data_IF_763029183588
#
_entry.id   IF_763029183588
#
_cell.length_a   1.000
_cell.length_b   1.000
_cell.length_c   1.000
_cell.angle_alpha   90.00
_cell.angle_beta   90.00
_cell.angle_gamma   90.00
#
_symmetry.space_group_name_H-M   'P 1'
#
loop_
_entity.id
_entity.type
_entity.pdbx_description
1 polymer ?
#
# COMPACT_ATOMS: atom_id res chain seq x y z
N UNK A 1 -14.71 20.60 18.41
CA UNK A 1 -15.43 19.29 18.21
C UNK A 1 -14.24 18.22 17.54
N UNK A 2 -13.98 17.21 17.60
CA UNK A 2 -13.46 15.99 16.90
C UNK A 2 -14.10 15.58 15.57
N UNK A 3 -13.53 15.74 14.79
CA UNK A 3 -14.11 15.64 13.06
C UNK A 3 -13.06 14.51 12.85
N UNK A 4 -13.62 13.38 12.67
CA UNK A 4 -13.10 12.36 12.30
C UNK A 4 -12.39 12.29 11.08
N UNK A 5 -11.19 11.99 10.27
CA UNK A 5 -10.97 12.18 9.00
C UNK A 5 -11.38 10.91 8.17
N UNK A 6 -11.87 11.18 6.80
CA UNK A 6 -12.34 9.98 6.03
C UNK A 6 -13.57 9.18 5.92
N UNK A 7 -14.61 10.33 6.70
CA UNK A 7 -15.51 9.50 6.83
C UNK A 7 -16.92 10.31 6.49
N UNK A 8 -17.10 11.71 6.44
CA UNK A 8 -17.56 12.95 6.16
C UNK A 8 -18.31 12.39 5.05
N UNK A 9 -19.85 12.45 5.39
CA UNK A 9 -20.40 12.46 3.86
C UNK A 9 -20.36 13.67 2.70
N UNK A 10 -20.09 14.71 3.07
CA UNK A 10 -19.69 15.61 2.21
C UNK A 10 -18.36 15.72 1.75
N UNK A 11 -17.27 15.17 2.93
CA UNK A 11 -15.88 15.29 2.18
C UNK A 11 -15.99 13.65 1.27
N UNK A 12 -16.58 12.82 1.17
CA UNK A 12 -16.69 11.65 0.36
C UNK A 12 -17.15 11.36 -1.31
N UNK A 13 -18.13 12.68 -1.19
CA UNK A 13 -18.68 12.71 -2.42
C UNK A 13 -17.55 13.40 -3.31
N UNK A 14 -17.15 14.37 -2.82
CA UNK A 14 -15.91 14.99 -3.54
C UNK A 14 -15.18 13.75 -3.89
N UNK A 15 -14.59 12.80 -3.64
CA UNK A 15 -13.82 11.97 -3.69
C UNK A 15 -14.93 10.69 -4.63
N UNK A 16 -15.88 10.39 -4.48
CA UNK A 16 -16.53 9.57 -5.09
C UNK A 16 -16.44 10.04 -6.35
N UNK A 17 -16.75 11.23 -6.75
CA UNK A 17 -16.96 11.73 -8.01
C UNK A 17 -16.06 11.90 -8.60
N UNK A 18 -13.98 12.01 -8.27
CA UNK A 18 -13.08 11.64 -8.65
C UNK A 18 -13.23 10.04 -9.14
N UNK A 19 -13.49 9.61 -8.09
CA UNK A 19 -13.08 7.63 -8.65
C UNK A 19 -14.48 7.14 -9.34
N UNK A 20 -15.82 8.32 -9.84
CA UNK A 20 -16.29 7.73 -10.68
C UNK A 20 -15.77 8.02 -12.03
N UNK A 21 -15.22 9.23 -12.24
CA UNK A 21 -14.48 9.50 -13.61
C UNK A 21 -13.40 8.43 -13.60
N UNK A 22 -12.70 7.68 -12.79
CA UNK A 22 -11.21 7.10 -12.69
C UNK A 22 -11.98 5.52 -13.25
N UNK A 23 -13.31 4.95 -12.86
CA UNK A 23 -14.16 3.77 -12.50
C UNK A 23 -14.79 3.61 -14.26
N UNK A 24 -14.32 4.97 -15.42
CA UNK A 24 -15.10 4.77 -16.27
C UNK A 24 -16.97 5.10 -16.10
N UNK A 25 -17.28 5.55 -14.94
CA UNK A 25 -18.50 6.16 -14.65
C UNK A 25 -18.71 8.01 -15.41
N UNK A 26 -19.92 7.89 -15.22
CA UNK A 26 -19.99 9.87 -15.69
C UNK A 26 -21.01 10.48 -14.67
N UNK A 27 -20.16 11.32 -14.03
CA UNK A 27 -20.68 11.63 -12.95
C UNK A 27 -21.17 13.09 -12.58
N UNK A 28 -20.69 13.60 -13.91
CA UNK A 28 -21.13 14.82 -14.80
C UNK A 28 -22.17 15.93 -13.74
N UNK A 29 -23.75 14.88 -14.38
CA UNK A 29 -24.54 15.97 -13.84
C UNK A 29 -24.53 15.61 -11.99
N UNK A 30 -24.29 14.91 -11.61
CA UNK A 30 -24.29 14.49 -9.79
C UNK A 30 -23.55 15.59 -9.20
N UNK A 31 -22.41 15.93 -9.92
CA UNK A 31 -21.06 17.20 -10.22
C UNK A 31 -21.90 18.54 -10.16
N UNK A 32 -22.30 18.28 -10.99
CA UNK A 32 -23.14 19.88 -11.49
C UNK A 32 -24.36 20.36 -10.51
N UNK A 33 -25.33 19.39 -9.68
CA UNK A 33 -26.20 19.26 -8.91
C UNK A 33 -25.02 19.45 -7.45
N UNK A 34 -24.51 18.88 -6.88
CA UNK A 34 -23.61 18.94 -5.57
C UNK A 34 -23.11 20.47 -5.48
N UNK A 35 -22.29 21.15 -7.11
CA UNK A 35 -21.62 22.73 -6.88
C UNK A 35 -23.07 23.48 -6.98
N UNK A 36 -24.14 23.49 -7.37
CA UNK A 36 -25.27 24.18 -7.53
C UNK A 36 -26.18 23.93 -5.80
N UNK A 37 -25.66 23.39 -5.26
CA UNK A 37 -26.23 23.24 -3.92
C UNK A 37 -25.29 23.96 -2.62
N UNK A 38 -24.13 23.70 -3.58
CA UNK A 38 -22.60 24.93 -2.76
C UNK A 38 -22.08 23.96 -1.87
N UNK A 39 -21.87 22.69 -2.32
CA UNK A 39 -20.96 21.23 -2.18
C UNK A 39 -19.34 22.35 -3.00
N UNK A 40 -18.63 21.51 -1.82
CA UNK A 40 -16.72 21.80 -2.11
C UNK A 40 -16.18 20.59 -2.31
N UNK A 41 -15.43 20.92 -3.02
CA UNK A 41 -14.40 19.65 -3.74
C UNK A 41 -13.69 19.25 -2.40
N UNK A 42 -13.43 17.69 -2.71
CA UNK A 42 -12.79 16.70 -1.83
C UNK A 42 -11.28 17.50 -1.00
N UNK A 43 -11.59 17.51 0.37
CA UNK A 43 -10.54 17.90 1.01
C UNK A 43 -8.91 16.88 0.30
N UNK A 44 -7.89 17.46 0.23
CA UNK A 44 -6.81 16.99 -0.95
C UNK A 44 -5.88 16.33 -0.27
N UNK A 45 -5.75 16.76 1.38
CA UNK A 45 -4.06 16.11 2.44
C UNK A 45 -5.00 15.67 4.06
N UNK A 46 -5.88 16.48 4.33
CA UNK A 46 -6.34 16.70 5.61
C UNK A 46 -7.36 15.32 5.55
N UNK A 47 -8.30 15.18 4.76
CA UNK A 47 -9.29 14.09 4.59
C UNK A 47 -10.17 14.14 5.55
N UNK A 48 -10.67 15.57 6.44
CA UNK A 48 -11.71 16.05 6.50
C UNK A 48 -11.86 17.50 6.25
N UNK A 49 -12.65 18.26 5.76
CA UNK A 49 -12.75 19.35 5.97
C UNK A 49 -12.78 20.19 7.53
N UNK A 50 -12.05 21.57 7.33
CA UNK A 50 -12.05 22.36 8.53
C UNK A 50 -13.21 22.58 9.51
N UNK A 51 -14.45 22.66 8.71
CA UNK A 51 -16.04 23.45 9.49
C UNK A 51 -17.00 21.84 8.29
N UNK A 52 -17.96 22.08 9.82
CA UNK A 52 -18.86 21.24 9.42
C UNK A 52 -19.51 22.21 8.21
N UNK A 53 -20.22 20.87 7.03
CA UNK A 53 -21.01 21.45 6.06
C UNK A 53 -22.49 21.76 6.70
N UNK A 54 -23.40 22.17 6.40
CA UNK A 54 -24.71 22.31 6.34
C UNK A 54 -25.57 21.20 6.59
N UNK A 55 -26.62 20.78 7.74
CA UNK A 55 -27.00 19.64 7.63
C UNK A 55 -27.92 19.75 6.43
N UNK A 56 -28.40 20.06 4.99
CA UNK A 56 -28.74 20.00 4.28
C UNK A 56 -27.89 19.02 3.06
N UNK A 57 -26.57 20.05 3.32
CA UNK A 57 -25.54 19.36 2.23
C UNK A 57 -24.95 18.40 2.87
N UNK A 58 -25.29 17.37 4.07
CA UNK A 58 -25.11 16.07 4.49
C UNK A 58 -25.39 15.59 3.36
N UNK A 59 -27.07 15.53 4.28
CA UNK A 59 -28.03 14.59 3.51
C UNK A 59 -28.27 14.43 2.15
N UNK A 60 -27.75 15.94 1.55
CA UNK A 60 -27.55 15.97 0.00
C UNK A 60 -26.19 15.51 -0.46
N UNK A 61 -25.13 14.87 0.08
CA UNK A 61 -24.08 14.55 -0.43
C UNK A 61 -24.40 12.83 0.16
N UNK A 62 -25.20 11.95 0.88
CA UNK A 62 -25.50 10.96 1.31
C UNK A 62 -26.24 10.56 0.22
N UNK A 63 -27.56 11.45 -0.64
CA UNK A 63 -28.36 10.66 -1.58
C UNK A 63 -27.48 10.97 -3.00
N UNK A 64 -26.50 11.57 -3.32
CA UNK A 64 -25.71 11.82 -4.45
C UNK A 64 -24.70 10.58 -4.06
N UNK A 65 -24.14 10.12 -3.41
CA UNK A 65 -23.14 8.90 -2.72
C UNK A 65 -24.21 7.49 -3.42
N UNK A 66 -25.42 7.54 -3.29
CA UNK A 66 -25.92 6.09 -3.38
C UNK A 66 -26.49 6.53 -5.10
N UNK A 67 -26.50 7.62 -5.57
CA UNK A 67 -27.10 7.52 -7.02
C UNK A 67 -25.51 7.86 -8.18
N UNK A 68 -24.39 8.12 -7.44
CA UNK A 68 -23.20 7.65 -8.15
C UNK A 68 -22.71 6.29 -7.59
N UNK A 69 -23.02 5.37 -7.03
CA UNK A 69 -23.18 4.02 -6.62
C UNK A 69 -23.86 3.16 -7.78
N UNK A 70 -24.78 3.90 -8.83
CA UNK A 70 -25.65 3.00 -9.20
C UNK A 70 -25.45 3.05 -11.10
N UNK A 71 -24.26 4.42 -11.18
CA UNK A 71 -23.81 4.73 -12.26
C UNK A 71 -23.07 3.57 -12.81
N UNK A 72 -23.53 3.13 -14.31
CA UNK A 72 -22.71 1.84 -15.08
C UNK A 72 -20.97 2.20 -15.45
N UNK A 73 -20.63 1.66 -14.66
CA UNK A 73 -19.09 1.62 -15.20
C UNK A 73 -18.47 0.69 -16.55
N UNK A 74 -18.27 2.01 -17.17
CA UNK A 74 -17.32 1.12 -18.86
C UNK A 74 -16.20 0.80 -18.60
N UNK A 75 -15.60 0.08 -17.23
CA UNK A 75 -14.65 -0.66 -16.94
C UNK A 75 -14.92 -2.35 -16.31
N UNK A 76 -16.19 -2.10 -16.46
CA UNK A 76 -16.38 -3.15 -14.87
C UNK A 76 -16.26 -4.96 -15.53
N UNK A 77 -16.46 -4.80 -17.04
CA UNK A 77 -16.09 -5.97 -17.86
C UNK A 77 -14.63 -6.18 -17.95
N UNK A 78 -13.67 -5.34 -17.95
CA UNK A 78 -12.35 -5.29 -18.30
C UNK A 78 -11.47 -5.49 -16.84
N UNK A 79 -12.07 -4.28 -16.05
CA UNK A 79 -11.70 -4.62 -14.27
C UNK A 79 -12.80 -5.08 -13.20
N UNK A 80 -12.68 -6.46 -13.48
CA UNK A 80 -13.93 -7.22 -12.40
C UNK A 80 -13.20 -7.33 -11.03
N UNK A 81 -13.89 -7.29 -10.02
CA UNK A 81 -13.60 -7.68 -8.56
C UNK A 81 -13.53 -8.74 -8.48
N UNK A 82 -14.54 -9.69 -8.88
CA UNK A 82 -14.23 -11.07 -8.81
C UNK A 82 -13.10 -11.81 -9.26
N UNK A 83 -12.80 -12.90 -8.39
CA UNK A 83 -11.58 -13.68 -8.31
C UNK A 83 -11.96 -14.47 -9.67
N UNK A 84 -12.98 -15.40 -9.93
CA UNK A 84 -13.09 -15.99 -10.71
C UNK A 84 -13.39 -15.24 -12.63
N UNK A 85 -13.89 -14.10 -12.17
CA UNK A 85 -14.01 -13.30 -13.73
C UNK A 85 -12.20 -12.88 -13.86
N UNK A 86 -11.48 -12.62 -13.05
CA UNK A 86 -10.14 -11.96 -12.98
C UNK A 86 -9.34 -12.97 -13.50
N UNK A 87 -9.14 -14.38 -12.88
CA UNK A 87 -8.80 -15.18 -13.45
C UNK A 87 -8.59 -16.13 -14.88
N UNK A 88 -10.40 -15.71 -15.38
CA UNK A 88 -10.73 -15.74 -16.84
C UNK A 88 -9.87 -14.71 -17.51
N UNK A 89 -10.05 -13.52 -17.06
CA UNK A 89 -8.82 -12.67 -18.19
C UNK A 89 -7.44 -12.67 -18.03
N UNK A 90 -7.31 -13.30 -17.30
CA UNK A 90 -5.43 -13.50 -16.88
C UNK A 90 -5.17 -14.95 -17.90
N UNK A 91 -4.48 -14.91 -19.56
CA UNK A 91 -4.47 -15.96 -19.89
C UNK A 91 -3.27 -17.00 -19.19
N UNK A 92 -2.05 -16.33 -18.61
CA UNK A 92 -1.03 -16.82 -17.95
C UNK A 92 -1.35 -16.92 -16.83
N UNK A 93 -2.38 -17.01 -16.05
CA UNK A 93 -2.72 -17.92 -14.53
C UNK A 93 -1.43 -18.60 -14.21
N UNK A 94 -0.99 -18.59 -13.18
CA UNK A 94 -0.43 -19.65 -12.73
C UNK A 94 -0.69 -21.14 -12.62
N UNK A 95 -0.77 -22.22 -13.18
CA UNK A 95 -1.90 -23.14 -12.89
C UNK A 95 -1.18 -24.38 -11.38
N UNK A 96 0.09 -24.29 -11.29
CA UNK A 96 0.74 -24.99 -10.53
C UNK A 96 2.07 -24.27 -10.12
N UNK A 97 2.54 -24.42 -8.36
CA UNK A 97 3.87 -24.17 -8.23
C UNK A 97 5.25 -24.61 -9.02
N UNK A 98 5.26 -23.73 -9.65
CA UNK A 98 6.43 -23.64 -10.86
C UNK A 98 8.21 -24.15 -10.02
N UNK A 99 8.03 -24.42 -8.43
CA UNK A 99 9.16 -24.30 -7.63
C UNK A 99 8.74 -25.34 -6.50
N UNK A 100 9.69 -26.18 -5.89
CA UNK A 100 9.44 -26.92 -4.65
C UNK A 100 9.65 -25.67 -3.91
N UNK A 101 8.87 -25.97 -2.38
CA UNK A 101 9.17 -25.14 -1.55
C UNK A 101 10.56 -24.95 -1.48
N UNK A 102 10.94 -23.90 -0.76
CA UNK A 102 12.54 -23.94 -0.41
C UNK A 102 12.18 -24.19 1.41
N UNK A 103 13.13 -25.12 1.48
CA UNK A 103 13.36 -25.57 2.92
C UNK A 103 13.35 -25.07 3.97
N UNK A 104 12.71 -25.34 4.96
CA UNK A 104 12.47 -24.07 6.15
C UNK A 104 13.59 -23.97 6.68
N UNK A 105 15.35 -24.11 6.49
CA UNK A 105 16.79 -23.29 7.04
C UNK A 105 16.54 -22.29 5.87
N UNK A 106 16.51 -22.35 5.00
CA UNK A 106 16.45 -21.31 3.68
C UNK A 106 15.56 -20.29 3.96
N UNK A 107 14.29 -20.63 4.45
CA UNK A 107 13.12 -19.96 4.10
C UNK A 107 13.29 -18.49 5.06
N UNK A 108 13.83 -19.21 6.73
CA UNK A 108 13.66 -18.37 7.83
C UNK A 108 14.73 -16.83 7.61
N UNK A 109 15.73 -16.90 6.95
CA UNK A 109 16.76 -16.31 6.98
C UNK A 109 16.12 -14.69 5.90
N UNK A 110 15.24 -15.26 5.30
CA UNK A 110 14.80 -14.52 4.00
C UNK A 110 13.59 -13.88 4.35
N UNK A 111 13.04 -14.59 5.48
CA UNK A 111 12.00 -13.82 6.12
C UNK A 111 11.77 -12.84 6.69
N UNK A 112 13.22 -13.07 7.71
CA UNK A 112 13.49 -12.51 8.66
C UNK A 112 14.38 -10.74 8.22
N UNK A 113 15.12 -11.46 6.50
CA UNK A 113 15.54 -9.96 5.99
C UNK A 113 14.10 -8.95 5.25
N UNK A 114 12.93 -10.05 4.34
CA UNK A 114 11.98 -9.27 4.46
C UNK A 114 11.30 -8.34 5.59
N UNK A 115 10.81 -8.80 6.67
CA UNK A 115 10.56 -8.13 7.83
C UNK A 115 11.46 -6.85 7.99
N UNK A 116 12.67 -6.85 7.85
CA UNK A 116 13.75 -6.11 7.92
C UNK A 116 13.32 -4.58 6.87
N UNK A 117 13.47 -5.82 5.77
CA UNK A 117 13.51 -4.71 5.10
C UNK A 117 11.93 -3.83 4.76
N UNK A 118 11.14 -4.23 5.03
CA UNK A 118 9.55 -3.70 5.25
C UNK A 118 9.54 -2.57 6.09
N UNK A 119 10.50 -2.84 7.65
CA UNK A 119 10.39 -1.63 8.35
C UNK A 119 11.40 -0.82 7.90
N UNK A 120 12.69 -1.10 7.63
CA UNK A 120 13.70 -0.05 6.67
C UNK A 120 12.97 0.98 5.95
N UNK A 121 11.98 0.40 4.73
CA UNK A 121 11.74 0.96 4.00
C UNK A 121 10.47 1.94 4.42
N UNK A 122 9.12 1.58 5.15
CA UNK A 122 8.09 2.23 6.00
C UNK A 122 9.13 3.31 6.78
N UNK A 123 10.33 3.41 7.50
CA UNK A 123 10.65 3.94 8.81
C UNK A 123 11.51 5.06 7.78
N UNK A 124 12.04 4.95 6.88
CA UNK A 124 12.63 6.44 5.45
C UNK A 124 11.37 6.91 5.26
N UNK A 125 10.20 6.32 4.72
CA UNK A 125 9.16 7.37 3.90
C UNK A 125 8.44 7.96 4.60
N UNK A 126 8.29 7.52 6.32
CA UNK A 126 7.72 8.43 7.22
C UNK A 126 7.31 9.58 7.53
N UNK A 127 8.99 9.89 7.59
CA UNK A 127 8.92 11.68 7.81
C UNK A 127 8.48 12.43 6.90
N UNK A 128 8.69 11.86 5.09
CA UNK A 128 8.38 12.71 3.99
C UNK A 128 6.89 12.00 3.71
N UNK A 129 6.33 11.49 4.05
CA UNK A 129 5.07 10.91 3.50
C UNK A 129 3.82 12.38 3.66
N UNK A 130 3.13 12.71 2.57
CA UNK A 130 2.48 13.42 2.25
C UNK A 130 2.88 15.06 1.71
N UNK A 131 4.17 14.82 1.70
CA UNK A 131 4.92 15.95 1.21
C UNK A 131 4.96 15.37 -0.48
N UNK A 132 4.98 17.00 -1.38
CA UNK A 132 4.91 16.95 -2.51
C UNK A 132 6.34 16.51 -2.81
N UNK A 133 6.32 16.09 -4.28
CA UNK A 133 8.05 15.63 -5.25
C UNK A 133 9.27 16.76 -4.48
N UNK A 134 8.94 17.65 -4.94
CA UNK A 134 9.43 19.00 -4.81
C UNK A 134 9.93 19.03 -3.24
N UNK A 135 9.26 19.23 -2.70
CA UNK A 135 9.97 19.50 -1.55
C UNK A 135 10.66 17.99 -0.96
N UNK A 136 10.19 16.98 -0.81
CA UNK A 136 11.66 15.74 -0.70
C UNK A 136 12.76 15.95 -1.45
N UNK A 137 12.53 16.48 -2.70
CA UNK A 137 13.80 17.22 -3.07
C UNK A 137 14.59 17.68 -2.31
N UNK A 138 13.81 18.91 -2.14
CA UNK A 138 14.70 20.19 -1.51
C UNK A 138 15.18 19.63 -0.24
N UNK A 139 14.62 19.07 0.80
CA UNK A 139 14.95 18.29 1.89
C UNK A 139 16.24 17.56 1.98
N UNK A 140 16.28 16.75 0.92
CA UNK A 140 17.45 16.02 0.50
C UNK A 140 18.06 16.62 0.64
N UNK A 141 18.30 17.61 -0.51
CA UNK A 141 19.51 18.15 -1.34
C UNK A 141 20.11 19.17 -0.32
N UNK A 142 19.20 19.81 0.66
CA UNK A 142 19.42 20.55 1.62
C UNK A 142 20.31 19.88 2.79
N UNK A 143 19.81 18.58 2.93
CA UNK A 143 20.33 17.99 4.21
C UNK A 143 21.77 17.40 3.57
N UNK A 144 21.98 17.23 2.00
CA UNK A 144 23.28 16.97 1.63
C UNK A 144 22.94 14.86 1.41
N UNK A 145 21.49 14.50 1.79
CA UNK A 145 21.07 13.15 1.31
C UNK A 145 20.21 13.28 -0.07
N UNK A 146 20.55 13.88 -1.07
CA UNK A 146 20.14 13.42 -2.74
C UNK A 146 21.68 12.96 -3.35
N UNK A 147 21.18 11.85 -4.12
CA UNK A 147 20.55 10.49 -3.88
C UNK A 147 20.38 10.06 -2.15
N UNK A 148 18.87 9.12 -1.67
CA UNK A 148 19.31 8.89 -0.43
C UNK A 148 20.19 8.08 0.01
N UNK A 149 20.78 8.05 1.48
CA UNK A 149 21.84 7.08 1.59
C UNK A 149 21.76 6.68 2.80
N UNK A 150 21.11 7.83 3.94
CA UNK A 150 20.53 7.69 5.17
C UNK A 150 19.19 8.03 5.49
N UNK A 151 18.84 7.89 7.02
CA UNK A 151 17.33 7.94 7.24
C UNK A 151 17.06 9.73 6.98
N UNK A 152 16.42 10.42 6.38
CA UNK A 152 15.97 11.79 7.24
C UNK A 152 16.56 12.40 8.68
N UNK A 153 17.12 13.48 8.10
CA UNK A 153 16.77 14.20 9.42
C UNK A 153 16.36 15.92 9.75
N UNK A 154 16.58 16.38 10.38
CA UNK A 154 16.04 17.84 11.21
C UNK A 154 17.39 18.45 11.22
N UNK A 155 18.36 17.60 11.45
CA UNK A 155 19.75 18.64 11.82
C UNK A 155 20.47 18.91 10.44
N UNK A 156 20.97 20.49 10.38
CA UNK A 156 21.03 20.61 9.70
C UNK A 156 20.12 21.29 8.14
N UNK A 157 18.58 21.40 8.06
CA UNK A 157 17.51 21.49 7.14
C UNK A 157 17.65 23.17 7.82
N UNK A 158 17.87 24.30 6.61
CA UNK A 158 17.68 25.74 6.93
C UNK A 158 16.07 25.42 7.39
N UNK A 159 15.87 26.63 8.00
CA UNK A 159 14.54 27.21 8.53
C UNK A 159 13.64 28.10 8.19
N UNK A 160 13.93 28.19 6.83
CA UNK A 160 12.97 28.62 6.11
C UNK A 160 12.23 27.29 5.03
N UNK A 161 13.16 26.11 4.69
CA UNK A 161 12.70 25.40 4.06
C UNK A 161 11.98 24.05 4.93
N UNK A 162 12.18 24.15 6.43
CA UNK A 162 11.77 23.73 7.75
C UNK A 162 9.82 24.11 7.53
N UNK A 163 10.18 24.92 7.41
CA UNK A 163 9.14 26.17 7.52
C UNK A 163 8.11 26.00 6.53
N UNK A 164 8.47 25.53 4.91
CA UNK A 164 7.95 25.46 3.78
C UNK A 164 7.37 24.39 3.59
N UNK A 165 7.85 23.30 4.40
CA UNK A 165 7.87 21.71 4.10
C UNK A 165 8.04 21.39 5.44
N UNK A 166 6.60 21.39 6.43
CA UNK A 166 7.18 21.28 8.01
C UNK A 166 7.37 19.36 7.68
N UNK A 167 7.87 18.94 8.53
CA UNK A 167 8.15 17.26 9.46
C UNK A 167 6.31 16.90 9.89
N UNK A 168 6.24 16.09 9.39
CA UNK A 168 4.89 15.17 9.92
C UNK A 168 4.66 15.08 11.17
N UNK A 169 4.30 16.00 11.61
CA UNK A 169 3.84 15.51 13.57
C UNK A 169 3.70 14.71 13.69
N UNK A 170 3.46 13.93 13.82
CA UNK A 170 3.42 11.91 14.16
C UNK A 170 4.39 11.51 14.34
N UNK A 171 5.27 11.42 12.97
CA UNK A 171 6.48 10.39 12.59
C UNK A 171 7.77 11.36 13.17
N UNK A 172 7.83 12.83 13.08
CA UNK A 172 9.02 13.66 13.00
C UNK A 172 9.45 13.44 14.47
N UNK A 173 9.09 12.75 15.62
CA UNK A 173 9.69 12.49 16.70
C UNK A 173 9.84 11.04 17.38
N UNK A 174 9.53 10.63 16.16
CA UNK A 174 10.20 8.84 16.23
C UNK A 174 10.61 8.76 14.75
N UNK A 175 10.76 9.10 13.68
CA UNK A 175 11.24 8.62 12.43
C UNK A 175 12.15 9.30 11.83
N UNK A 176 12.70 10.90 13.03
CA UNK A 176 13.94 10.98 11.94
C UNK A 176 14.79 10.58 12.41
N UNK A 177 16.28 10.70 11.90
CA UNK A 177 17.59 10.18 12.25
C UNK A 177 17.98 10.01 13.60
N UNK A 178 18.21 11.43 13.73
CA UNK A 178 18.30 11.69 15.40
C UNK A 178 17.26 10.78 16.34
N UNK A 179 16.30 10.33 16.27
CA UNK A 179 14.55 10.20 16.81
C UNK A 179 14.94 8.59 16.80
N UNK A 180 15.39 7.74 16.10
CA UNK A 180 15.24 6.53 15.73
C UNK A 180 15.05 5.67 16.82
N UNK A 181 14.53 4.80 17.84
CA UNK A 181 14.72 4.17 18.71
C UNK A 181 14.10 2.88 18.65
N UNK A 182 14.51 2.05 17.79
CA UNK A 182 13.58 1.17 17.26
C UNK A 182 12.61 1.28 15.78
N UNK A 183 11.98 0.35 15.39
CA UNK A 183 10.62 0.60 14.26
C UNK A 183 8.99 1.49 15.00
N UNK A 184 8.75 2.64 15.08
CA UNK A 184 7.51 3.22 15.66
C UNK A 184 6.42 2.72 14.94
N UNK A 185 5.02 2.35 15.91
CA UNK A 185 4.16 2.18 14.99
C UNK A 185 3.66 2.80 13.15
N UNK A 186 3.06 1.75 12.72
CA UNK A 186 3.03 2.19 11.14
C UNK A 186 1.67 1.36 10.97
N UNK A 187 0.72 1.38 10.34
CA UNK A 187 -0.45 0.84 9.49
C UNK A 187 0.44 -0.39 8.52
N UNK A 188 1.39 0.00 8.04
CA UNK A 188 2.48 -0.85 7.16
C UNK A 188 2.89 -1.75 8.00
N UNK A 189 3.05 -1.79 9.15
CA UNK A 189 3.33 -3.24 10.05
C UNK A 189 2.35 -3.89 10.85
N UNK A 190 1.16 -2.58 11.15
CA UNK A 190 -0.02 -3.79 11.64
C UNK A 190 -0.68 -4.35 10.80
N UNK A 191 -0.88 -4.58 9.67
CA UNK A 191 -1.35 -5.22 8.80
C UNK A 191 -0.67 -6.25 8.68
N UNK A 192 0.59 -6.62 8.49
CA UNK A 192 1.05 -8.17 8.58
C UNK A 192 1.25 -8.74 9.98
N UNK A 193 1.05 -8.01 11.10
CA UNK A 193 1.06 -8.55 11.92
C UNK A 193 -0.74 -9.00 12.24
N UNK A 194 -1.88 -8.47 11.58
CA UNK A 194 -3.20 -8.37 12.06
C UNK A 194 -3.31 -9.86 10.90
N UNK A 195 -2.29 -9.99 9.86
CA UNK A 195 -2.43 -11.31 8.48
C UNK A 195 -1.84 -12.41 9.32
N UNK A 196 -1.35 -12.44 10.19
CA UNK A 196 -0.21 -13.09 10.93
C UNK A 196 -1.02 -13.97 12.00
N UNK A 197 -2.17 -12.87 12.53
CA UNK A 197 -3.47 -13.15 13.61
C UNK A 197 -4.12 -14.21 12.87
N UNK A 198 -4.45 -13.73 12.04
CA UNK A 198 -5.65 -13.95 10.78
C UNK A 198 -5.25 -15.79 10.16
N UNK A 199 -4.00 -16.16 9.95
CA UNK A 199 -3.81 -17.08 9.30
C UNK A 199 -3.72 -18.54 10.87
N UNK A 200 -3.29 -17.65 12.44
CA UNK A 200 -3.00 -18.49 13.51
C UNK A 200 -4.63 -18.83 13.48
N UNK A 201 -5.60 -17.83 13.50
CA UNK A 201 -6.76 -18.10 13.51
C UNK A 201 -7.22 -19.19 13.00
N UNK A 202 -7.17 -18.70 11.64
CA UNK A 202 -8.17 -19.43 10.74
C UNK A 202 -7.48 -20.23 9.83
N UNK A 203 -6.34 -20.33 9.08
CA UNK A 203 -5.46 -21.00 8.57
C UNK A 203 -5.34 -20.29 7.05
N UNK A 204 -5.00 -20.97 6.68
CA UNK A 204 -4.28 -20.58 4.51
C UNK A 204 -5.59 -20.37 4.12
N UNK A 205 -6.73 -21.05 4.51
CA UNK A 205 -8.23 -21.18 3.99
C UNK A 205 -9.27 -20.09 4.43
N UNK A 206 -8.93 -19.27 5.17
CA UNK A 206 -9.55 -18.27 5.63
C UNK A 206 -10.32 -17.50 4.57
N UNK A 207 -12.15 -16.60 4.93
CA UNK A 207 -12.64 -15.72 4.03
C UNK A 207 -12.54 -14.70 4.72
N UNK A 208 -13.19 -14.23 3.81
CA UNK A 208 -13.07 -12.50 4.04
C UNK A 208 -14.14 -12.13 5.02
N UNK A 209 -15.14 -13.00 5.54
CA UNK A 209 -15.49 -12.34 7.19
C UNK A 209 -14.80 -12.48 7.68
N UNK A 210 -13.98 -13.95 8.22
CA UNK A 210 -12.93 -13.71 9.00
C UNK A 210 -12.20 -12.83 8.99
N UNK A 211 -11.83 -12.41 8.38
CA UNK A 211 -11.09 -10.59 8.09
C UNK A 211 -11.86 -9.76 8.87
N UNK A 212 -13.04 -9.86 8.59
CA UNK A 212 -14.00 -8.75 8.86
C UNK A 212 -14.03 -9.35 10.96
N UNK A 213 -14.37 -10.26 11.08
CA UNK A 213 -14.60 -9.98 12.33
C UNK A 213 -13.15 -10.13 12.98
N UNK A 214 -11.84 -10.44 12.69
CA UNK A 214 -10.24 -10.26 13.17
C UNK A 214 -10.33 -8.64 13.68
N UNK A 215 -10.64 -7.58 12.29
CA UNK A 215 -10.91 -6.63 12.85
C UNK A 215 -11.43 -5.91 13.57
N UNK A 216 -12.92 -6.71 13.94
CA UNK A 216 -13.81 -5.95 14.90
C UNK A 216 -13.05 -6.69 16.18
N UNK A 217 -12.35 -7.62 16.56
CA UNK A 217 -11.67 -8.12 17.51
C UNK A 217 -10.02 -7.14 17.58
N UNK A 218 -9.84 -6.68 16.71
CA UNK A 218 -8.21 -7.05 16.96
C UNK A 218 -7.62 -5.64 16.34
N UNK A 219 -8.55 -4.90 15.72
CA UNK A 219 -8.39 -3.49 15.08
C UNK A 219 -8.63 -2.31 15.42
N UNK A 220 -7.98 -1.68 16.03
CA UNK A 220 -8.78 -0.44 16.83
C UNK A 220 -9.34 0.45 15.77
N UNK A 221 -10.79 1.03 15.58
CA UNK A 221 -11.29 1.70 14.93
C UNK A 221 -10.62 3.29 14.07
N UNK A 222 -9.72 3.56 14.96
CA UNK A 222 -9.09 4.83 14.79
C UNK A 222 -8.09 5.19 14.47
N UNK A 223 -7.51 3.56 14.00
CA UNK A 223 -6.03 3.04 13.41
C UNK A 223 -6.50 2.44 11.86
N UNK A 224 -7.48 2.18 11.63
CA UNK A 224 -7.94 2.32 10.27
C UNK A 224 -7.81 3.82 9.59
N UNK A 225 -7.35 3.70 8.16
CA UNK A 225 -7.50 4.96 7.35
C UNK A 225 -8.11 4.57 5.96
N UNK A 226 -8.77 6.03 5.49
CA UNK A 226 -9.14 5.91 3.92
C UNK A 226 -10.29 4.44 3.76
N UNK A 227 -10.14 3.71 2.97
CA UNK A 227 -10.93 2.54 2.58
C UNK A 227 -11.57 1.55 3.84
N UNK A 228 -10.40 1.27 4.27
CA UNK A 228 -10.43 0.21 5.53
C UNK A 228 -11.17 1.15 6.69
N UNK A 229 -11.02 2.25 7.05
CA UNK A 229 -11.80 3.13 7.40
C UNK A 229 -13.35 3.50 7.42
N UNK A 230 -13.62 3.32 6.19
CA UNK A 230 -15.01 3.45 5.42
C UNK A 230 -15.48 1.68 5.36
N UNK A 231 -14.76 1.04 5.39
CA UNK A 231 -15.25 -0.62 5.26
C UNK A 231 -15.39 -0.45 6.96
N UNK A 232 -14.84 -0.44 7.72
CA UNK A 232 -14.84 -0.45 9.82
C UNK A 232 -15.74 0.05 9.68
N UNK A 233 -16.29 0.84 9.53
CA UNK A 233 -17.59 2.29 9.60
C UNK A 233 -18.72 1.51 9.22
N UNK A 234 -18.47 0.64 7.91
CA UNK A 234 -20.00 0.19 7.06
C UNK A 234 -19.84 -1.44 7.94
N UNK A 235 -19.15 -1.79 8.56
CA UNK A 235 -19.14 -3.54 8.91
C UNK A 235 -19.81 -3.04 10.38
N UNK A 236 -19.43 -1.99 11.77
CA UNK A 236 -20.29 -1.20 12.68
C UNK A 236 -21.12 -0.23 12.32
N UNK A 237 -21.79 -0.62 11.02
CA UNK A 237 -23.22 -0.19 11.35
C UNK A 237 -24.19 -1.08 10.23
N UNK A 238 -23.62 -2.69 10.59
CA UNK A 238 -23.88 -3.92 9.91
C UNK A 238 -24.08 -4.32 9.01
N UNK A 239 -22.94 -3.78 7.68
CA UNK A 239 -23.12 -4.13 6.43
C UNK A 239 -21.93 -5.37 6.56
N UNK A 240 -22.08 -6.35 5.60
CA UNK A 240 -21.43 -7.57 5.70
C UNK A 240 -20.64 -7.21 4.29
N UNK A 241 -19.51 -7.75 4.05
CA UNK A 241 -18.24 -8.04 2.70
C UNK A 241 -19.37 -9.22 1.52
N UNK A 242 -19.32 -8.58 0.73
CA UNK A 242 -18.40 -7.88 0.09
C UNK A 242 -18.74 -6.36 -0.42
N UNK A 243 -20.35 -6.08 0.34
CA UNK A 243 -20.38 -5.12 0.25
C UNK A 243 -20.05 -3.60 1.27
N UNK A 244 -19.13 -3.93 2.09
CA UNK A 244 -18.24 -2.89 3.03
C UNK A 244 -17.23 -2.53 2.01
N UNK A 245 -16.57 -2.85 0.72
CA UNK A 245 -15.95 -2.00 0.46
C UNK A 245 -16.62 -1.08 -0.75
N UNK A 246 -17.75 -1.11 -0.97
CA UNK A 246 -18.33 -0.76 -2.45
C UNK A 246 -19.22 0.65 -1.43
N UNK A 247 -20.08 0.61 -0.43
CA UNK A 247 -20.84 1.48 0.02
C UNK A 247 -20.21 2.50 0.54
N UNK A 248 -20.58 3.32 -0.16
CA UNK A 248 -20.26 4.84 -0.13
C UNK A 248 -18.82 4.89 -0.02
N UNK A 249 -17.65 3.87 -0.35
CA UNK A 249 -16.65 3.65 -0.16
C UNK A 249 -15.60 4.45 -1.58
N UNK A 250 -15.21 5.69 -1.10
CA UNK A 250 -14.42 6.24 -2.82
C UNK A 250 -13.10 5.39 -2.79
N UNK A 251 -12.62 5.39 -1.83
CA UNK A 251 -11.07 4.94 -1.62
C UNK A 251 -10.84 3.07 -2.27
N UNK A 252 -11.97 2.89 -2.62
CA UNK A 252 -11.00 1.40 -2.93
C UNK A 252 -10.52 1.05 -4.21
N UNK A 253 -9.82 2.12 -4.39
CA UNK A 253 -8.84 1.87 -5.80
C UNK A 253 -7.44 2.81 -5.07
N UNK A 254 -7.72 2.70 -3.50
CA UNK A 254 -6.09 3.20 -2.67
C UNK A 254 -5.24 2.24 -2.85
N UNK A 255 -4.11 2.83 -1.63
CA UNK A 255 -2.94 1.63 -1.31
C UNK A 255 -3.53 0.56 -0.83
N UNK A 256 -4.79 0.70 0.21
CA UNK A 256 -4.49 0.06 1.45
C UNK A 256 -4.66 -1.28 1.60
N UNK A 257 -5.11 -1.74 0.60
CA UNK A 257 -5.01 -3.13 0.13
C UNK A 257 -3.41 -3.78 -0.31
N UNK A 258 -3.09 -3.02 -1.01
CA UNK A 258 -1.46 -3.47 -1.30
C UNK A 258 -0.61 -3.03 0.16
N UNK A 259 -0.71 -2.64 0.94
CA UNK A 259 0.26 -3.08 2.24
C UNK A 259 0.04 -4.29 3.05
N UNK A 260 -1.11 -4.74 3.14
CA UNK A 260 -1.49 -6.50 3.49
C UNK A 260 -0.77 -7.22 2.48
N UNK A 261 -0.44 -7.03 1.52
CA UNK A 261 -0.06 -8.38 0.67
C UNK A 261 0.80 -9.26 0.98
N UNK A 262 1.65 -8.46 1.90
CA UNK A 262 3.01 -9.18 2.32
C UNK A 262 3.11 -10.77 2.92
N UNK A 263 2.10 -10.55 3.84
CA UNK A 263 2.27 -11.93 4.46
C UNK A 263 1.30 -13.11 3.77
N UNK A 264 1.14 -12.86 2.79
CA UNK A 264 0.32 -13.78 2.03
C UNK A 264 1.29 -14.06 0.88
N UNK A 265 2.11 -13.32 0.31
CA UNK A 265 3.81 -13.90 -0.40
C UNK A 265 4.82 -14.54 0.35
N UNK A 266 4.62 -13.84 1.24
CA UNK A 266 5.69 -14.76 2.47
C UNK A 266 5.10 -16.10 3.08
N UNK A 267 3.96 -16.45 2.95
CA UNK A 267 3.46 -17.78 3.20
C UNK A 267 2.98 -18.15 2.53
N UNK A 268 3.29 -17.99 0.87
CA UNK A 268 3.00 -18.73 -0.44
C UNK A 268 4.30 -18.90 -1.14
N UNK A 269 5.58 -18.91 -0.85
CA UNK A 269 6.57 -18.80 -1.53
C UNK A 269 6.50 -20.15 -2.71
N UNK A 270 6.81 -19.67 -3.63
CA UNK A 270 7.00 -20.46 -5.24
C UNK A 270 5.21 -20.83 -5.63
N UNK A 271 4.19 -20.23 -5.07
CA UNK A 271 3.10 -20.62 -5.69
C UNK A 271 2.21 -19.03 -5.42
N UNK A 272 2.49 -18.22 -6.18
CA UNK A 272 2.21 -16.85 -6.96
C UNK A 272 0.25 -16.72 -7.06
N UNK A 273 0.14 -17.79 -7.54
CA UNK A 273 -1.56 -18.06 -7.96
C UNK A 273 -2.03 -17.99 -6.07
N UNK A 274 -1.43 -19.01 -5.31
CA UNK A 274 -2.17 -19.21 -3.86
C UNK A 274 -2.13 -17.64 -3.20
N UNK A 275 -1.01 -16.84 -3.34
CA UNK A 275 -0.57 -15.60 -2.84
C UNK A 275 -1.44 -15.07 -3.26
N UNK A 276 -1.62 -14.41 -4.40
CA UNK A 276 -2.65 -13.68 -5.41
C UNK A 276 -4.08 -13.62 -4.60
N UNK A 277 -4.97 -15.14 -5.04
CA UNK A 277 -6.15 -15.65 -4.12
C UNK A 277 -5.93 -15.27 -2.70
N UNK A 278 -5.18 -15.37 -2.07
CA UNK A 278 -5.65 -15.12 -0.49
C UNK A 278 -5.24 -13.62 -0.26
N UNK A 279 -4.75 -12.92 -0.77
CA UNK A 279 -4.57 -11.76 -1.12
C UNK A 279 -5.82 -11.07 -1.19
N UNK A 280 -6.55 -11.36 -2.51
CA UNK A 280 -7.91 -11.10 -3.18
C UNK A 280 -8.84 -11.16 -1.84
N UNK A 281 -9.00 -12.56 -0.92
CA UNK A 281 -9.90 -12.54 0.06
C UNK A 281 -9.69 -11.47 1.61
N UNK A 282 -8.66 -11.10 1.25
CA UNK A 282 -8.03 -10.22 2.53
C UNK A 282 -8.75 -8.46 2.00
N UNK A 283 -7.95 -8.75 0.72
CA UNK A 283 -8.62 -6.77 -0.02
C UNK A 283 -9.72 -6.59 -0.18
N UNK A 284 -10.60 -8.00 -0.64
CA UNK A 284 -11.94 -7.47 -1.24
C UNK A 284 -13.04 -7.25 0.41
N UNK A 285 -12.79 -7.07 1.67
CA UNK A 285 -13.06 -6.81 2.58
C UNK A 285 -13.21 -5.23 2.14
N UNK A 286 -12.18 -4.28 1.59
CA UNK A 286 -11.95 -2.98 1.85
C UNK A 286 -12.06 -2.00 0.15
N UNK A 287 -11.62 -2.81 -0.32
CA UNK A 287 -11.18 -2.89 -2.10
C UNK A 287 -11.83 -3.25 -2.94
N UNK A 288 -11.74 -2.35 -4.21
CA UNK A 288 -12.26 -3.06 -5.30
C UNK A 288 -11.00 -3.70 -6.56
N UNK A 289 -11.25 -3.78 -7.68
CA UNK A 289 -10.69 -3.35 -9.26
C UNK A 289 -8.93 -3.53 -8.64
N UNK A 290 -8.56 -2.34 -9.07
CA UNK A 290 -7.07 -2.07 -9.13
C UNK A 290 -6.34 -1.92 -7.60
N UNK A 291 -7.43 -1.68 -6.41
CA UNK A 291 -6.89 -1.70 -5.32
C UNK A 291 -6.38 -3.24 -5.00
N UNK A 292 -7.52 -3.95 -5.56
CA UNK A 292 -7.22 -5.43 -5.17
C UNK A 292 -6.54 -6.02 -5.98
N UNK A 293 -6.40 -5.71 -7.30
CA UNK A 293 -5.23 -6.04 -8.40
C UNK A 293 -3.92 -5.56 -7.89
N UNK A 294 -3.55 -4.55 -6.86
CA UNK A 294 -1.91 -4.05 -6.77
C UNK A 294 -2.02 -5.07 -5.08
N UNK A 295 -2.98 -5.52 -4.78
CA UNK A 295 -2.23 -6.31 -3.18
C UNK A 295 -2.26 -7.67 -4.00
N UNK A 296 -2.64 -8.48 -5.01
CA UNK A 296 -2.76 -9.13 -5.98
C UNK A 296 -0.98 -9.23 -6.30
N UNK A 297 -0.87 -8.79 -7.06
CA UNK A 297 0.42 -8.09 -7.77
C UNK A 297 1.20 -8.33 -6.70
N UNK A 298 1.28 -7.73 -6.09
CA UNK A 298 2.30 -7.41 -4.89
C UNK A 298 2.73 -8.99 -4.21
N UNK A 299 1.29 -9.61 -3.76
CA UNK A 299 1.85 -11.09 -3.32
C UNK A 299 2.09 -12.01 -3.99
N UNK A 300 1.93 -11.97 -5.41
CA UNK A 300 2.61 -12.95 -5.96
C UNK A 300 4.18 -12.25 -6.39
N UNK A 301 4.87 -10.93 -6.99
CA UNK A 301 6.04 -11.18 -7.00
C UNK A 301 6.26 -11.04 -5.45
N UNK A 302 6.21 -11.08 -4.32
CA UNK A 302 6.30 -11.41 -2.82
C UNK A 302 6.67 -12.97 -2.84
N UNK A 303 5.68 -13.98 -3.08
CA UNK A 303 5.75 -14.80 -2.86
C UNK A 303 7.14 -16.22 -4.36
N UNK A 304 6.93 -15.27 -5.47
CA UNK A 304 7.95 -15.47 -6.21
C UNK A 304 9.42 -14.95 -5.70
N UNK A 305 9.58 -13.84 -5.25
CA UNK A 305 10.91 -13.62 -4.31
C UNK A 305 11.40 -13.98 -3.38
N UNK A 306 10.24 -14.70 -2.49
CA UNK A 306 10.50 -15.39 -1.37
C UNK A 306 11.22 -17.10 -2.18
N UNK A 307 11.39 -17.26 -3.05
CA UNK A 307 11.84 -18.47 -3.50
C UNK A 307 13.15 -18.72 -3.42
N UNK A 308 14.34 -17.01 -3.49
CA UNK A 308 15.35 -16.91 -3.68
C UNK A 308 16.33 -17.52 -4.75
N UNK A 309 15.00 -17.86 -5.76
CA UNK A 309 15.32 -18.40 -7.08
C UNK A 309 15.65 -17.19 -8.15
N UNK A 310 15.13 -16.59 -8.22
CA UNK A 310 14.72 -15.38 -9.46
C UNK A 310 15.26 -14.01 -9.27
N UNK A 311 15.57 -13.47 -10.63
CA UNK A 311 15.94 -12.30 -9.96
C UNK A 311 14.40 -11.17 -10.29
N UNK A 312 14.83 -9.86 -9.58
CA UNK A 312 13.42 -9.33 -9.60
C UNK A 312 12.37 -8.89 -10.35
N UNK A 313 13.15 -8.57 -12.12
CA UNK A 313 12.23 -8.78 -13.14
C UNK A 313 11.50 -10.06 -13.48
N UNK A 314 11.86 -11.07 -13.25
CA UNK A 314 11.13 -12.29 -13.09
C UNK A 314 9.95 -12.16 -12.13
N UNK A 315 10.16 -11.46 -10.61
CA UNK A 315 9.07 -11.65 -10.03
C UNK A 315 7.98 -10.65 -9.95
N UNK A 316 8.22 -9.50 -10.74
CA UNK A 316 7.28 -8.58 -11.39
C UNK A 316 6.52 -9.12 -12.57
N UNK A 317 7.39 -9.55 -13.78
CA UNK A 317 6.61 -10.72 -15.16
C UNK A 317 5.64 -11.63 -14.00
N UNK A 318 5.69 -12.58 -12.72
CA UNK A 318 5.26 -12.91 -12.02
C UNK A 318 3.67 -12.48 -11.56
N UNK A 319 4.39 -11.18 -10.98
CA UNK A 319 3.43 -10.32 -10.49
C UNK A 319 1.65 -9.65 -11.85
N UNK A 320 2.74 -9.59 -12.73
CA UNK A 320 1.91 -9.52 -13.86
C UNK A 320 0.70 -10.22 -14.31
N UNK A 321 1.31 -11.40 -13.80
CA UNK A 321 0.27 -12.85 -14.70
C UNK A 321 -1.01 -13.13 -13.75
N UNK A 322 -1.12 -12.33 -12.56
CA UNK A 322 -2.42 -12.27 -11.36
C UNK A 322 -3.30 -11.47 -11.85
N UNK A 323 -2.48 -10.38 -12.88
CA UNK A 323 -3.58 -9.31 -12.89
C UNK A 323 -4.21 -9.39 -14.36
N UNK A 324 -5.38 -8.42 -14.58
CA UNK A 324 -6.25 -8.36 -15.60
C UNK A 324 -5.32 -7.49 -17.15
N UNK A 325 -4.95 -8.23 -17.94
CA UNK A 325 -3.71 -7.68 -18.97
C UNK A 325 -4.42 -6.60 -19.53
N UNK A 326 -5.53 -5.73 -19.37
CA UNK A 326 -5.87 -4.69 -19.81
C UNK A 326 -6.63 -3.60 -18.89
N UNK A 327 -6.44 -3.80 -17.52
CA UNK A 327 -6.26 -3.46 -16.74
C UNK A 327 -5.47 -1.92 -16.38
N UNK A 328 -5.89 -0.55 -15.90
CA UNK A 328 -5.02 0.57 -15.57
C UNK A 328 -3.55 -0.37 -14.63
N UNK A 329 -4.18 -0.77 -14.13
CA UNK A 329 -2.55 -1.49 -12.96
C UNK A 329 -2.22 -2.09 -14.14
N UNK A 330 -2.04 -2.89 -14.68
CA UNK A 330 -1.04 -3.63 -15.54
C UNK A 330 -0.62 -2.32 -16.36
N UNK A 331 -1.60 -1.81 -17.12
CA UNK A 331 -1.00 -1.13 -17.91
C UNK A 331 0.39 0.26 -17.44
N UNK A 332 0.28 1.02 -16.41
CA UNK A 332 0.99 1.37 -15.60
C UNK A 332 2.46 0.81 -14.88
N UNK A 333 2.32 -0.44 -14.35
CA UNK A 333 3.34 -1.20 -14.36
C UNK A 333 3.90 -1.62 -15.47
N UNK A 334 3.69 -1.85 -16.67
CA UNK A 334 4.67 -2.11 -17.92
C UNK A 334 5.03 -1.13 -18.29
N UNK A 335 4.71 0.23 -18.29
CA UNK A 335 4.95 1.57 -18.37
C UNK A 335 6.17 1.80 -17.95
N UNK A 336 6.05 1.86 -16.49
CA UNK A 336 7.07 2.09 -15.20
C UNK A 336 8.34 1.38 -15.48
N UNK A 337 7.51 0.18 -16.04
CA UNK A 337 9.29 -1.25 -15.80
C UNK A 337 9.41 -0.58 -16.91
N UNK A 338 9.00 -0.35 -18.56
CA UNK A 338 9.79 0.14 -19.51
C UNK A 338 10.64 1.19 -19.39
N UNK A 339 10.03 2.23 -18.53
CA UNK A 339 10.53 3.47 -18.38
C UNK A 339 11.95 3.00 -17.68
N UNK A 340 12.05 2.35 -16.69
CA UNK A 340 12.75 2.49 -15.53
C UNK A 340 14.44 1.50 -16.34
N UNK A 341 13.86 0.80 -17.43
CA UNK A 341 14.73 -0.22 -18.52
C UNK A 341 15.44 0.90 -19.41
N UNK A 342 14.74 1.76 -19.69
CA UNK A 342 15.25 2.64 -20.93
C UNK A 342 16.12 3.46 -20.49
N UNK A 343 15.53 4.55 -19.44
CA UNK A 343 16.34 5.97 -18.63
C UNK A 343 17.46 5.65 -17.95
N UNK A 344 17.98 6.09 -17.52
CA UNK A 344 19.63 6.06 -16.83
C UNK A 344 19.08 6.78 -15.70
N UNK A 345 19.23 8.08 -15.92
CA UNK A 345 18.49 8.37 -14.69
C UNK A 345 17.06 8.44 -13.99
N UNK A 346 16.93 8.14 -12.63
CA UNK A 346 15.81 7.76 -12.12
C UNK A 346 14.66 8.92 -11.81
N UNK A 347 15.63 10.05 -11.57
CA UNK A 347 14.45 11.10 -11.25
C UNK A 347 13.88 11.50 -12.69
N UNK A 348 14.11 11.49 -13.55
CA UNK A 348 13.78 11.63 -15.06
C UNK A 348 12.56 10.51 -14.98
N UNK A 349 12.70 9.25 -14.82
CA UNK A 349 11.86 8.34 -14.42
C UNK A 349 10.52 9.04 -14.06
N UNK A 350 10.72 9.17 -12.48
CA UNK A 350 9.94 9.47 -11.64
C UNK A 350 8.84 10.59 -11.60
N UNK A 351 9.97 11.84 -12.75
CA UNK A 351 9.16 13.03 -13.58
C UNK A 351 8.00 12.95 -14.09
N UNK A 352 8.24 11.98 -15.24
CA UNK A 352 7.63 11.32 -16.27
C UNK A 352 6.63 10.60 -15.77
N UNK A 353 6.63 9.52 -14.68
CA UNK A 353 5.67 9.19 -13.74
C UNK A 353 4.64 10.04 -12.91
N UNK A 354 5.12 10.73 -12.85
CA UNK A 354 4.33 12.38 -12.17
C UNK A 354 3.87 12.13 -13.28
N UNK A 355 4.39 13.41 -13.82
CA UNK A 355 3.65 13.79 -15.53
C UNK A 355 2.63 13.17 -16.03
N UNK A 356 2.54 11.83 -15.91
CA UNK A 356 1.43 10.60 -16.70
C UNK A 356 0.50 10.59 -15.49
N UNK A 357 0.74 10.53 -14.03
CA UNK A 357 -0.44 10.16 -12.85
C UNK A 357 -0.99 11.21 -12.26
N UNK A 358 -0.06 12.36 -12.14
CA UNK A 358 -0.60 13.39 -10.69
C UNK A 358 -1.67 14.01 -10.95
N UNK A 359 -1.53 14.71 -11.76
CA UNK A 359 -3.70 14.95 -12.64
C UNK A 359 -4.35 14.36 -12.23
N UNK A 360 -4.31 13.16 -12.46
CA UNK A 360 -5.95 12.28 -12.51
C UNK A 360 -5.60 11.43 -11.09
N UNK A 361 -4.81 10.67 -10.80
CA UNK A 361 -4.69 10.31 -8.87
C UNK A 361 -4.51 10.65 -8.16
N UNK A 362 -4.92 10.36 -7.11
CA UNK A 362 -4.85 11.19 -5.66
C UNK A 362 -3.22 10.18 -5.02
N UNK A 363 -2.66 11.11 -4.44
CA UNK A 363 -1.29 10.14 -3.90
C UNK A 363 -1.14 9.22 -3.54
N UNK A 364 -2.07 8.75 -2.68
CA UNK A 364 -1.99 7.04 -2.03
C UNK A 364 -3.13 6.21 -2.99
N UNK A 365 -3.37 6.26 -4.71
CA UNK A 365 -3.90 5.36 -5.63
C UNK A 365 -3.16 4.18 -5.58
N UNK A 366 -3.51 3.56 -6.05
CA UNK A 366 -2.55 2.26 -5.92
C UNK A 366 -1.76 1.95 -7.12
N UNK A 367 -2.81 2.52 -8.48
CA UNK A 367 -1.66 2.72 -9.92
C UNK A 367 -0.61 3.42 -9.49
N UNK A 368 -0.82 4.38 -9.45
CA UNK A 368 0.55 5.28 -9.56
C UNK A 368 1.97 4.89 -8.77
N UNK A 369 1.52 4.55 -7.33
CA UNK A 369 2.21 3.73 -6.52
C UNK A 369 2.81 2.57 -6.87
N UNK A 370 2.01 1.51 -7.39
CA UNK A 370 2.66 0.15 -7.47
C UNK A 370 3.17 0.24 -9.05
N UNK A 371 3.31 1.44 -9.41
CA UNK A 371 4.29 1.74 -11.17
C UNK A 371 5.66 2.45 -10.21
N UNK A 372 5.47 3.36 -9.34
CA UNK A 372 6.48 3.68 -8.94
C UNK A 372 7.79 2.61 -7.91
N UNK A 373 6.42 1.69 -7.26
CA UNK A 373 7.38 0.42 -6.90
C UNK A 373 8.14 -0.31 -7.98
N UNK A 374 7.41 -0.96 -8.71
CA UNK A 374 7.81 -1.48 -9.57
C UNK A 374 8.89 -0.78 -10.85
N UNK A 375 8.92 0.30 -11.00
CA UNK A 375 9.91 1.61 -11.62
C UNK A 375 11.36 1.49 -10.46
N UNK A 376 11.17 1.46 -9.19
CA UNK A 376 12.70 1.64 -8.77
C UNK A 376 12.76 0.13 -8.12
N UNK A 377 12.01 -0.93 -8.38
CA UNK A 377 12.80 -2.41 -8.08
C UNK A 377 13.46 -2.32 -9.32
N UNK A 378 12.83 -1.91 -10.75
CA UNK A 378 13.40 -2.66 -12.05
C UNK A 378 15.08 -2.31 -11.93
N UNK A 379 14.79 -0.22 -11.68
CA UNK A 379 16.41 0.37 -12.12
C UNK A 379 17.20 0.02 -11.05
N UNK A 380 16.86 0.03 -9.77
CA UNK A 380 17.85 -0.74 -8.59
C UNK A 380 18.29 -2.10 -9.01
N UNK A 381 17.59 -2.79 -10.01
CA UNK A 381 17.85 -4.14 -10.37
C UNK A 381 17.98 -5.23 -8.90
N UNK A 382 16.96 -4.98 -8.17
CA UNK A 382 16.53 -5.46 -7.10
C UNK A 382 17.72 -5.35 -5.88
N UNK A 383 18.40 -4.31 -6.13
CA UNK A 383 19.48 -3.86 -4.63
C UNK A 383 18.54 -3.30 -3.94
N UNK A 384 18.76 -3.75 -2.62
CA UNK A 384 18.26 -3.48 -1.37
C UNK A 384 18.45 -1.58 -0.95
N UNK A 385 19.66 -1.51 -1.04
CA UNK A 385 19.77 0.09 -0.79
C UNK A 385 19.03 1.02 -2.07
N UNK A 386 19.43 0.53 -3.38
CA UNK A 386 19.12 1.08 -4.32
C UNK A 386 17.40 1.38 -4.18
N UNK A 387 17.14 0.11 -4.32
CA UNK A 387 15.34 -0.30 -4.61
C UNK A 387 14.38 0.73 -3.11
N UNK A 388 14.91 0.79 -2.02
CA UNK A 388 13.99 1.38 -0.85
C UNK A 388 14.63 2.82 -1.17
N UNK A 389 15.49 3.54 -1.53
CA UNK A 389 15.61 4.52 -1.63
C UNK A 389 15.19 5.69 -3.33
N UNK A 390 15.25 5.19 -4.18
CA UNK A 390 14.51 5.27 -5.48
C UNK A 390 13.23 5.66 -5.04
N UNK A 391 12.72 4.70 -4.36
CA UNK A 391 10.86 4.23 -4.27
C UNK A 391 10.73 5.73 -3.01
N UNK A 392 10.96 5.68 -1.85
CA UNK A 392 11.14 6.89 -0.86
C UNK A 392 11.41 8.17 -1.76
N UNK A 393 12.63 8.13 -2.33
CA UNK A 393 12.41 9.48 -3.76
C UNK A 393 11.84 10.11 -4.72
N UNK A 394 10.97 8.51 -4.92
CA UNK A 394 9.84 8.67 -6.17
C UNK A 394 8.48 9.50 -5.69
N UNK A 395 8.57 10.07 -3.96
CA UNK A 395 7.32 10.58 -3.62
C UNK A 395 6.31 9.51 -3.07
N UNK A 396 4.93 10.48 -3.42
CA UNK A 396 3.84 9.71 -3.14
C UNK A 396 3.52 8.99 -1.78
N UNK A 397 2.78 7.95 -1.76
CA UNK A 397 2.70 7.27 -0.28
C UNK A 397 4.34 6.71 0.27
N UNK A 398 5.33 7.28 0.61
CA UNK A 398 6.09 7.05 0.86
C UNK A 398 6.64 6.04 1.77
N UNK A 399 6.12 5.59 2.38
CA UNK A 399 6.08 5.14 3.82
C UNK A 399 5.56 3.65 3.02
N UNK A 400 4.51 3.42 2.66
CA UNK A 400 3.93 2.36 2.01
C UNK A 400 4.67 1.80 0.75
N UNK A 401 4.85 2.80 -0.25
CA UNK A 401 6.15 2.70 -1.48
C UNK A 401 7.03 1.82 -0.44
N UNK A 402 7.98 2.15 0.28
CA UNK A 402 8.97 1.99 0.67
C UNK A 402 8.94 0.67 1.69
N UNK A 403 7.74 0.08 2.36
CA UNK A 403 7.73 -0.48 2.94
C UNK A 403 7.69 -2.49 2.41
N UNK A 404 6.73 -1.92 0.92
CA UNK A 404 6.37 -3.05 -0.03
C UNK A 404 8.26 -2.93 -1.25
N UNK A 405 8.93 -2.31 -1.35
CA UNK A 405 10.01 -1.88 -2.05
C UNK A 405 11.03 -2.82 -1.27
N UNK A 406 11.17 -2.48 0.05
CA UNK A 406 11.67 -2.85 1.10
C UNK A 406 11.69 -4.60 1.29
N UNK A 407 10.34 -4.85 1.47
CA UNK A 407 10.35 -6.55 1.60
C UNK A 407 10.59 -7.29 0.53
N UNK A 408 10.39 -7.16 -0.89
CA UNK A 408 10.76 -7.32 -2.13
C UNK A 408 12.04 -7.29 -2.18
N UNK A 409 13.19 -6.16 -2.15
CA UNK A 409 14.69 -6.55 -2.56
C UNK A 409 15.32 -7.04 -1.24
N UNK A 410 14.80 -7.13 0.04
CA UNK A 410 15.63 -7.61 1.23
C UNK A 410 15.17 -9.29 0.91
N UNK A 411 13.89 -9.63 0.46
CA UNK A 411 14.00 -11.32 -0.09
C UNK A 411 15.14 -11.70 -1.35
N UNK A 412 15.30 -10.59 -1.76
CA UNK A 412 16.09 -11.41 -2.68
C UNK A 412 17.40 -10.61 -2.57
N UNK A 413 17.80 -9.85 -1.24
CA UNK A 413 19.30 -10.12 -0.76
C UNK A 413 19.41 -11.42 0.17
N UNK A 414 18.54 -11.88 0.44
CA UNK A 414 18.64 -13.44 0.50
C UNK A 414 18.77 -13.68 2.07
N UNK A 415 19.41 -12.67 3.15
CA UNK A 415 19.38 -13.02 4.30
C UNK A 415 19.83 -11.83 5.60
N UNK A 416 19.26 -11.52 6.85
CA UNK A 416 19.67 -10.08 6.82
C UNK A 416 20.47 -9.30 7.42
N UNK A 417 22.13 -10.02 7.03
CA UNK A 417 23.23 -9.70 6.93
C UNK A 417 23.70 -9.54 6.00
N UNK A 418 22.83 -9.30 4.85
CA UNK A 418 23.15 -8.57 3.37
C UNK A 418 22.52 -7.30 3.59
N UNK A 419 22.00 -6.86 4.17
CA UNK A 419 21.19 -5.79 4.51
C UNK A 419 22.12 -4.64 5.30
N UNK A 420 22.62 -3.73 4.56
CA UNK A 420 23.39 -2.57 5.45
C UNK A 420 23.11 -2.08 6.75
N UNK A 421 24.01 -2.02 7.77
CA UNK A 421 23.30 -1.95 9.04
C UNK A 421 23.37 -0.39 9.39
N UNK A 422 23.69 0.31 8.74
CA UNK A 422 23.01 1.82 9.00
C UNK A 422 21.33 1.72 8.72
N UNK A 423 21.05 0.73 8.13
CA UNK A 423 19.26 1.16 7.66
C UNK A 423 19.09 0.01 8.96
N UNK A 424 19.35 -1.19 9.34
CA UNK A 424 18.58 -2.08 10.45
C UNK A 424 19.10 -1.92 11.52
N UNK A 425 20.10 -1.70 12.00
CA UNK A 425 21.06 -1.33 13.40
C UNK A 425 20.25 -0.53 14.27
N UNK A 426 19.26 0.66 13.30
CA UNK A 426 18.60 1.73 14.17
C UNK A 426 16.89 1.09 14.70
N UNK A 427 16.78 0.11 14.21
CA UNK A 427 15.74 -0.70 14.35
C UNK A 427 15.35 -1.57 15.63
N UNK A 428 16.85 -1.70 16.12
CA UNK A 428 16.62 -2.55 17.07
C UNK A 428 16.10 -4.25 17.90
N UNK A 429 15.60 -4.64 16.66
CA UNK A 429 14.89 -5.42 16.23
C UNK A 429 13.48 -5.58 17.63
N UNK A 430 12.96 -4.23 17.42
CA UNK A 430 11.80 -4.00 18.03
C UNK A 430 10.84 -3.17 17.52
N UNK A 431 9.53 -3.73 17.40
CA UNK A 431 8.46 -3.07 16.59
C UNK A 431 7.54 -2.52 18.18
N UNK A 432 7.32 -1.47 17.71
CA UNK A 432 5.74 -0.70 18.43
C UNK A 432 4.61 -1.00 17.97
N UNK A 433 3.59 -1.61 18.09
CA UNK A 433 2.40 -1.98 17.78
C UNK A 433 1.23 -1.50 18.38
N UNK A 434 -0.21 -0.94 18.30
CA UNK A 434 -1.79 -0.91 18.76
C UNK A 434 -2.20 -2.52 18.60
N UNK A 435 -1.43 -3.21 17.96
CA UNK A 435 -2.13 -4.90 18.00
C UNK A 435 -1.58 -5.61 18.86
N UNK A 436 -2.24 -6.25 19.72
CA UNK A 436 -2.20 -6.95 20.71
C UNK A 436 -1.46 -7.82 20.89
N UNK A 437 -0.58 -7.66 21.93
CA UNK A 437 0.63 -9.37 21.73
C UNK A 437 1.60 -8.86 20.92
N UNK A 438 1.78 -8.01 20.40
CA UNK A 438 3.02 -8.08 19.34
C UNK A 438 3.90 -6.66 20.06
N UNK A 439 3.82 -5.75 20.98
CA UNK A 439 4.02 -4.54 21.00
C UNK A 439 5.62 -4.56 21.89
N UNK A 440 6.61 -4.25 20.87
CA UNK A 440 8.06 -5.01 21.40
C UNK A 440 8.38 -5.67 20.89
N UNK A 441 7.85 -6.53 19.64
CA UNK A 441 8.38 -7.36 19.66
C UNK A 441 9.63 -7.49 18.05
N UNK A 442 10.45 -8.26 18.33
CA UNK A 442 11.69 -8.52 17.28
C UNK A 442 10.96 -8.46 16.13
N UNK A 443 11.19 -8.89 14.78
CA UNK A 443 11.75 -8.98 12.85
C UNK A 443 11.76 -10.41 13.11
N UNK A 444 13.15 -10.69 14.09
CA UNK A 444 13.44 -12.32 14.22
C UNK A 444 12.41 -12.96 14.93
N UNK A 445 11.65 -12.58 15.73
CA UNK A 445 10.44 -13.72 16.51
C UNK A 445 9.35 -13.07 15.15
N UNK A 446 9.12 -12.16 14.59
CA UNK A 446 8.02 -12.22 13.28
C UNK A 446 8.36 -13.20 12.31
N UNK A 447 9.39 -13.39 12.00
CA UNK A 447 10.08 -14.00 10.64
C UNK A 447 10.16 -15.97 11.58
N UNK A 448 9.92 -15.92 12.63
CA UNK A 448 9.59 -17.41 12.76
C UNK A 448 8.50 -17.46 13.02
N UNK A 449 7.55 -16.71 13.27
CA UNK A 449 5.69 -16.93 13.06
C UNK A 449 5.80 -17.03 11.96
N UNK A 450 6.12 -15.90 10.93
CA UNK A 450 6.06 -16.31 9.15
C UNK A 450 5.91 -17.50 9.17
N UNK A 451 7.61 -18.04 9.30
CA UNK A 451 7.37 -19.65 8.45
C UNK A 451 6.89 -20.61 9.34
N UNK A 452 6.30 -20.33 10.79
CA UNK A 452 5.23 -21.41 11.31
C UNK A 452 4.22 -21.24 10.36
N UNK A 453 3.19 -20.08 10.42
CA UNK A 453 2.31 -20.19 9.30
C UNK A 453 2.45 -20.50 7.77
N UNK A 454 3.76 -20.31 7.45
CA UNK A 454 4.51 -20.60 5.87
C UNK A 454 3.99 -22.60 5.61
N UNK A 455 4.73 -22.89 6.84
CA UNK A 455 5.22 -24.64 6.53
C UNK A 455 3.40 -25.25 7.36
N UNK A 456 2.62 -24.66 7.54
CA UNK A 456 1.47 -25.08 8.72
C UNK A 456 0.97 -26.18 7.82
N UNK A 457 0.66 -27.15 7.92
CA UNK A 457 -0.27 -28.24 6.81
C UNK A 457 -1.75 -27.42 6.16
#
# INVERSE_FOLDING_TARGET
MLRLTWVQPEDLLGHELRQAALDGREPSAIAERWKAAGGCEAPARAGASPEPASRYLRLLAEDLLDELADLPSRLADQEPTDLGRITALCPDWPSTPTTAPAPPDALLPRLHAAWLGRAVGCLLGKPVEKLPLDGIRQIAHATGNWPLTTYFTARGLPDDLAAKYPWNRRSATTSLAENIDGMPEDDDLNYPLLNLLLLRRHGRGFTTDDVAALWLDALPAGRAFTAERVAYRNLLCGLEPPRTARHRNPFREWIGALIRADVHGWTNPGDPARAAAQAHRDATLTHTANGVYAAMFTAAVIACAATGTYDVHTCLRTGLTVVPPRSRLAGAVRHAVRLARTTPDFDTVVDELHATHAARHHWVHAVPNTALIAAALTHADGDFTGSVCRTVSGGWDTDSNGATAGSVAALLAGHPDALPERWTAPLKNRLATSVAGFDGTGFDTLAQLTLQEATRP
#
